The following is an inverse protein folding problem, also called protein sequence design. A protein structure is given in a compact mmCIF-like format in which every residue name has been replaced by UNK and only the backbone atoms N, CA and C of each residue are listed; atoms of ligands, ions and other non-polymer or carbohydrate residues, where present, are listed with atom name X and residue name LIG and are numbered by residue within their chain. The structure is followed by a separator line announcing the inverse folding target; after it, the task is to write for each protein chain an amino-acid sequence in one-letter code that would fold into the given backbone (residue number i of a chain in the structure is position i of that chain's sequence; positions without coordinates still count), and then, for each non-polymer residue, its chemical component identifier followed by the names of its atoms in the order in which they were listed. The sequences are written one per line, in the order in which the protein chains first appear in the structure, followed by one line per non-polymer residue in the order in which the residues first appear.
data_IF_642421752056
#
_entry.id   IF_642421752056
#
_cell.length_a   1.000
_cell.length_b   1.000
_cell.length_c   1.000
_cell.angle_alpha   90.00
_cell.angle_beta   90.00
_cell.angle_gamma   90.00
#
_symmetry.space_group_name_H-M   'P 1'
#
loop_
_entity.id
_entity.type
_entity.pdbx_description
1 polymer ?
#
# COMPACT_ATOMS: atom_id res chain seq x y z
N UNK A 1 15.55 23.55 9.98
CA UNK A 1 16.46 22.45 9.59
C UNK A 1 17.56 21.82 10.33
N UNK A 2 17.05 20.66 11.20
CA UNK A 2 17.48 19.90 12.49
C UNK A 2 18.52 19.08 12.11
N UNK A 3 18.45 18.04 11.05
CA UNK A 3 18.93 17.13 10.14
C UNK A 3 20.04 17.09 9.57
N UNK A 4 19.81 18.55 8.47
CA UNK A 4 21.01 19.28 7.71
C UNK A 4 22.13 19.17 8.33
N UNK A 5 22.30 20.00 9.26
CA UNK A 5 24.05 19.85 9.52
C UNK A 5 24.75 18.49 10.42
N UNK A 6 23.76 17.92 10.89
CA UNK A 6 24.16 16.51 11.29
C UNK A 6 24.93 15.51 10.13
N UNK A 7 23.95 15.54 8.81
CA UNK A 7 23.90 14.42 7.48
C UNK A 7 25.25 15.28 7.10
N UNK A 8 25.69 16.44 6.82
CA UNK A 8 26.52 17.02 6.03
C UNK A 8 27.89 17.00 7.19
N UNK A 9 27.96 16.87 8.84
CA UNK A 9 29.23 16.65 9.60
C UNK A 9 29.29 15.45 9.80
N UNK A 10 28.16 14.45 9.35
CA UNK A 10 28.52 12.94 10.36
C UNK A 10 28.68 12.59 11.55
N UNK A 11 28.11 14.01 12.48
CA UNK A 11 28.31 13.80 13.76
C UNK A 11 27.12 14.92 14.20
N UNK A 12 25.96 14.13 15.42
CA UNK A 12 25.05 15.17 16.05
C UNK A 12 25.85 15.42 17.50
N UNK A 13 24.65 16.13 18.16
CA UNK A 13 25.44 16.47 19.59
C UNK A 13 24.04 16.36 20.20
N UNK A 14 24.64 15.29 21.51
CA UNK A 14 23.51 14.98 22.72
C UNK A 14 23.91 16.19 23.52
N UNK A 15 22.79 16.68 23.92
CA UNK A 15 23.06 17.29 25.83
C UNK A 15 22.30 16.57 26.40
N UNK A 16 23.16 16.11 27.35
CA UNK A 16 22.73 15.57 28.84
C UNK A 16 22.22 15.95 29.45
N UNK A 17 21.01 15.45 30.60
CA UNK A 17 19.91 16.23 31.65
C UNK A 17 21.54 17.22 32.58
N UNK A 18 22.84 17.02 32.71
CA UNK A 18 23.60 17.54 33.29
C UNK A 18 24.28 18.64 32.08
N UNK A 19 23.62 19.30 31.39
CA UNK A 19 24.31 20.57 30.26
C UNK A 19 25.18 20.11 29.87
N UNK A 20 26.57 19.18 29.61
CA UNK A 20 27.30 18.33 28.86
C UNK A 20 26.89 18.17 27.73
N UNK A 21 27.46 18.39 26.39
CA UNK A 21 27.35 18.08 25.22
C UNK A 21 28.26 16.75 24.43
N UNK A 22 27.42 15.73 24.13
CA UNK A 22 28.43 14.71 23.67
C UNK A 22 28.12 14.48 22.16
N UNK A 23 29.53 14.28 21.27
CA UNK A 23 29.21 14.21 20.09
C UNK A 23 29.45 12.72 19.70
N UNK A 24 28.36 12.22 18.79
CA UNK A 24 27.94 11.10 18.78
C UNK A 24 28.07 11.33 16.99
N UNK A 25 28.55 9.57 16.18
CA UNK A 25 28.22 9.54 14.84
C UNK A 25 27.14 9.52 14.31
N UNK A 26 26.87 10.04 13.41
CA UNK A 26 25.32 10.20 12.42
C UNK A 26 25.33 10.15 11.57
N UNK A 27 25.16 8.75 10.97
CA UNK A 27 25.22 7.83 9.67
C UNK A 27 23.69 7.75 9.75
N UNK A 28 22.93 8.01 9.14
CA UNK A 28 21.44 8.14 8.95
C UNK A 28 21.14 7.78 7.27
N UNK A 29 20.29 7.19 7.30
CA UNK A 29 19.27 7.01 5.90
C UNK A 29 18.04 7.73 5.84
N UNK A 30 18.06 8.79 4.87
CA UNK A 30 17.03 9.11 4.66
C UNK A 30 15.86 8.73 3.64
N UNK A 31 14.61 8.25 3.97
CA UNK A 31 13.59 8.20 3.05
C UNK A 31 12.55 9.19 3.41
N UNK A 32 12.03 10.00 1.93
CA UNK A 32 10.63 10.45 2.29
C UNK A 32 9.58 9.79 1.20
N UNK A 33 8.55 9.71 1.30
CA UNK A 33 7.73 9.26 0.54
C UNK A 33 6.79 10.29 1.07
N UNK A 34 6.35 10.75 -0.58
CA UNK A 34 5.44 11.75 -0.52
C UNK A 34 4.06 11.27 -1.85
N UNK A 35 2.86 11.59 -2.23
CA UNK A 35 1.85 11.57 -3.05
C UNK A 35 2.13 13.15 -3.61
N UNK A 36 2.89 14.14 -3.20
CA UNK A 36 2.82 15.08 -4.13
C UNK A 36 4.11 15.25 -5.08
N UNK A 37 3.96 15.86 -6.58
CA UNK A 37 5.23 16.37 -7.00
C UNK A 37 6.22 17.11 -6.33
N UNK A 38 7.53 16.28 -6.67
CA UNK A 38 8.62 16.85 -6.27
C UNK A 38 8.87 18.23 -5.97
N UNK A 39 8.64 19.12 -7.14
CA UNK A 39 8.33 20.49 -7.49
C UNK A 39 7.53 21.19 -6.02
N UNK A 40 6.44 20.54 -5.14
CA UNK A 40 5.74 20.91 -4.66
C UNK A 40 6.04 20.76 -2.97
N UNK A 41 7.12 19.71 -2.77
CA UNK A 41 7.34 19.36 -1.79
C UNK A 41 8.93 20.24 -1.14
N UNK A 42 9.67 20.45 -2.02
CA UNK A 42 11.02 21.40 -1.81
C UNK A 42 11.46 22.31 -3.04
N UNK A 43 12.68 23.10 -2.58
CA UNK A 43 12.77 24.11 -3.46
C UNK A 43 14.31 23.05 -4.52
N UNK A 44 14.63 23.60 -5.93
CA UNK A 44 15.62 23.10 -6.22
C UNK A 44 16.74 22.68 -5.55
N UNK A 45 17.41 23.41 -4.71
CA UNK A 45 18.66 23.13 -3.87
C UNK A 45 18.38 22.15 -2.72
N UNK A 46 17.37 21.86 -2.21
CA UNK A 46 17.20 20.60 -1.60
C UNK A 46 16.75 19.32 -2.62
N UNK A 47 16.06 19.52 -3.82
CA UNK A 47 16.15 18.45 -4.74
C UNK A 47 17.50 18.04 -4.90
N UNK A 48 18.39 18.86 -5.48
CA UNK A 48 19.91 18.53 -5.68
C UNK A 48 20.53 17.49 -5.08
N UNK A 49 19.97 17.14 -3.79
CA UNK A 49 20.80 17.01 -2.51
C UNK A 49 19.84 15.09 -2.67
N UNK A 50 18.61 15.19 -3.21
CA UNK A 50 18.28 13.61 -3.20
C UNK A 50 18.52 13.31 -4.69
N UNK A 51 19.26 12.12 -4.83
CA UNK A 51 19.35 11.96 -6.17
C UNK A 51 18.74 10.91 -6.44
N UNK A 52 18.40 9.93 -5.90
CA UNK A 52 17.25 8.97 -6.21
C UNK A 52 15.67 9.47 -6.26
N UNK A 53 14.99 10.03 -7.20
CA UNK A 53 13.86 9.83 -7.15
C UNK A 53 12.83 8.60 -8.14
N UNK A 54 12.25 7.86 -7.14
CA UNK A 54 11.67 6.88 -7.66
C UNK A 54 10.28 6.87 -7.70
N UNK A 55 9.71 7.48 -8.86
CA UNK A 55 8.16 6.81 -9.24
C UNK A 55 7.47 5.34 -8.77
N UNK A 56 6.17 5.24 -8.00
CA UNK A 56 6.32 3.62 -7.43
C UNK A 56 4.34 4.19 -8.48
N UNK A 57 4.37 3.96 -9.90
CA UNK A 57 3.40 3.36 -10.63
C UNK A 57 2.20 2.37 -10.00
N UNK A 58 0.98 2.56 -9.95
CA UNK A 58 0.31 1.29 -10.25
C UNK A 58 0.58 0.18 -10.57
N UNK A 59 0.36 -0.88 -10.44
CA UNK A 59 1.03 -2.16 -10.94
C UNK A 59 -0.15 -2.68 -11.96
N UNK A 60 1.07 -3.51 -13.03
CA UNK A 60 0.26 -4.03 -14.11
C UNK A 60 -0.74 -4.95 -13.69
N UNK A 61 -1.24 -5.63 -14.04
CA UNK A 61 -2.09 -7.29 -13.55
C UNK A 61 -1.74 -8.08 -13.52
N UNK A 62 0.09 -8.76 -14.19
CA UNK A 62 1.00 -9.39 -13.49
C UNK A 62 2.10 -9.29 -12.35
N UNK A 63 2.01 -7.54 -12.23
CA UNK A 63 2.61 -7.37 -11.12
C UNK A 63 1.97 -7.57 -9.72
N UNK A 64 0.30 -7.06 -9.99
CA UNK A 64 -0.55 -7.36 -9.28
C UNK A 64 -1.04 -8.74 -8.43
N UNK A 65 -0.60 -9.92 -9.62
CA UNK A 65 -1.06 -11.12 -9.39
C UNK A 65 0.41 -11.54 -8.53
N UNK A 66 1.62 -10.90 -8.81
CA UNK A 66 2.89 -11.59 -7.67
C UNK A 66 3.03 -10.75 -6.67
N UNK A 67 2.12 -9.60 -6.27
CA UNK A 67 1.58 -8.98 -5.04
C UNK A 67 1.04 -10.21 -3.83
N UNK A 68 -0.09 -10.59 -4.59
CA UNK A 68 -0.93 -11.49 -4.29
C UNK A 68 -0.53 -12.48 -3.73
N UNK A 69 0.78 -12.92 -4.75
CA UNK A 69 1.76 -14.13 -4.61
C UNK A 69 2.50 -13.98 -3.18
N UNK A 70 3.11 -12.88 -3.11
CA UNK A 70 3.70 -12.71 -1.72
C UNK A 70 3.05 -12.25 -0.97
N UNK A 71 1.89 -11.88 -0.70
CA UNK A 71 1.28 -11.65 0.38
C UNK A 71 0.74 -13.14 0.91
N UNK A 72 0.00 -13.74 0.01
CA UNK A 72 -0.17 -15.07 0.38
C UNK A 72 0.75 -16.01 0.78
N UNK A 73 2.19 -15.83 0.80
CA UNK A 73 3.46 -16.24 1.12
C UNK A 73 3.36 -16.07 2.59
N UNK A 74 3.59 -14.69 2.57
CA UNK A 74 3.68 -14.15 4.11
C UNK A 74 2.26 -14.17 4.92
N UNK A 75 1.12 -14.81 4.67
CA UNK A 75 0.33 -15.35 5.47
C UNK A 75 -0.29 -16.73 5.55
N UNK A 76 0.46 -17.25 5.11
CA UNK A 76 0.64 -19.01 4.99
C UNK A 76 -0.57 -19.41 4.48
N UNK A 77 -0.69 -18.75 3.29
CA UNK A 77 -2.32 -19.26 2.80
C UNK A 77 -1.88 -19.85 1.26
N UNK A 78 -2.51 -20.87 0.63
CA UNK A 78 -2.32 -21.25 -0.93
C UNK A 78 -2.75 -19.85 -1.43
N UNK A 79 -1.81 -20.01 -2.48
CA UNK A 79 -1.88 -18.88 -3.71
C UNK A 79 -2.68 -20.00 -4.83
N UNK A 80 -3.60 -19.10 -5.10
CA UNK A 80 -4.97 -19.92 -6.13
C UNK A 80 -4.95 -18.58 -6.93
N UNK A 81 -4.61 -18.57 -8.48
CA UNK A 81 -4.38 -17.25 -9.46
C UNK A 81 -5.86 -17.59 -9.85
N UNK A 82 -6.69 -18.37 -9.79
CA UNK A 82 -8.30 -18.39 -10.07
C UNK A 82 -9.40 -17.18 -9.29
N UNK A 83 -8.82 -17.11 -8.27
CA UNK A 83 -9.51 -16.03 -7.51
C UNK A 83 -8.79 -14.99 -7.42
N UNK A 84 -7.95 -14.82 -7.29
CA UNK A 84 -7.63 -13.37 -8.28
C UNK A 84 -7.90 -12.70 -9.45
N UNK A 85 -7.85 -13.72 -10.69
CA UNK A 85 -8.72 -13.50 -11.79
C UNK A 85 -10.02 -13.20 -11.60
N UNK A 86 -10.70 -14.09 -11.20
CA UNK A 86 -12.24 -13.79 -10.51
C UNK A 86 -12.58 -12.17 -9.64
N UNK A 87 -11.43 -11.78 -8.91
CA UNK A 87 -11.23 -10.65 -7.89
C UNK A 87 -10.99 -9.49 -9.21
N UNK A 88 -10.19 -10.10 -9.97
CA UNK A 88 -10.23 -8.73 -10.92
C UNK A 88 -11.44 -8.84 -12.01
N UNK A 89 -11.18 -9.49 -12.44
CA UNK A 89 -12.61 -9.39 -13.43
C UNK A 89 -14.13 -9.04 -12.96
N UNK A 90 -14.48 -9.55 -11.79
CA UNK A 90 -15.78 -8.91 -10.62
C UNK A 90 -15.37 -7.36 -10.59
N UNK A 91 -14.86 -7.61 -9.57
CA UNK A 91 -15.12 -5.90 -8.66
C UNK A 91 -13.59 -4.76 -9.41
N UNK A 92 -12.81 -4.99 -10.42
CA UNK A 92 -11.76 -3.92 -10.35
C UNK A 92 -12.38 -3.64 -11.71
N UNK A 93 -12.68 -4.44 -12.86
CA UNK A 93 -13.12 -4.07 -14.51
C UNK A 93 -13.95 -3.53 -14.12
N UNK A 94 -15.87 -3.91 -14.11
CA UNK A 94 -16.65 -2.96 -13.78
C UNK A 94 -16.99 -1.62 -13.43
N UNK A 95 -16.25 -1.25 -12.10
CA UNK A 95 -16.11 0.18 -11.52
C UNK A 95 -14.67 0.61 -12.19
N UNK A 96 -13.90 0.27 -13.14
CA UNK A 96 -13.13 1.26 -13.47
C UNK A 96 -11.60 1.71 -12.52
N UNK A 97 -11.93 0.47 -11.28
CA UNK A 97 -10.82 0.78 -10.19
C UNK A 97 -9.42 0.31 -10.41
N UNK A 98 -8.58 1.68 -10.33
CA UNK A 98 -6.98 0.99 -9.99
C UNK A 98 -6.83 0.25 -9.65
N UNK A 99 -5.56 -0.56 -9.85
CA UNK A 99 -4.82 -1.47 -8.98
C UNK A 99 -4.01 -0.62 -8.52
N UNK A 100 -3.82 -0.68 -6.96
CA UNK A 100 -3.21 -0.20 -5.96
C UNK A 100 -2.09 -1.46 -5.46
N UNK A 101 -1.06 -1.24 -5.34
CA UNK A 101 0.30 -1.87 -4.78
C UNK A 101 -0.14 -2.57 -3.19
N UNK A 102 -1.11 -1.64 -2.64
CA UNK A 102 -1.54 -1.71 -0.94
C UNK A 102 -2.67 -2.98 -1.06
N UNK A 103 -2.96 -2.74 -2.31
CA UNK A 103 -4.90 -3.93 -1.80
C UNK A 103 -4.51 -5.39 -2.11
N UNK A 104 -3.58 -6.09 -2.53
CA UNK A 104 -3.54 -6.89 -2.15
C UNK A 104 -3.19 -7.56 -0.77
N UNK A 105 -2.02 -6.88 0.17
CA UNK A 105 -2.24 -6.91 1.38
C UNK A 105 -3.19 -6.83 2.15
N UNK A 106 -3.80 -5.57 1.95
CA UNK A 106 -4.82 -5.15 2.70
C UNK A 106 -5.94 -5.86 2.64
N UNK A 107 -6.37 -6.16 1.55
CA UNK A 107 -7.38 -7.22 0.83
C UNK A 107 -7.71 -8.51 2.04
N UNK A 108 -5.96 -9.22 1.85
CA UNK A 108 -5.76 -10.77 2.25
C UNK A 108 -6.02 -10.21 3.93
N UNK A 109 -5.23 -9.29 4.42
CA UNK A 109 -5.69 -9.17 5.80
C UNK A 109 -7.39 -9.25 6.27
N UNK A 110 -8.24 -8.41 5.42
CA UNK A 110 -9.13 -8.61 5.87
C UNK A 110 -9.58 -10.46 5.59
N UNK A 111 -9.70 -10.73 4.96
CA UNK A 111 -9.81 -12.18 4.83
C UNK A 111 -8.97 -12.97 5.87
N UNK A 112 -8.08 -12.64 6.12
CA UNK A 112 -7.31 -13.22 7.33
C UNK A 112 -8.37 -12.99 8.45
N UNK A 113 -8.72 -12.05 8.88
CA UNK A 113 -9.35 -10.91 9.91
C UNK A 113 -10.60 -12.04 10.03
N UNK A 114 -11.18 -12.29 8.79
CA UNK A 114 -12.44 -13.21 8.45
C UNK A 114 -12.52 -14.78 9.18
N UNK A 115 -11.50 -15.34 9.03
CA UNK A 115 -11.12 -16.52 8.69
C UNK A 115 -11.05 -16.43 10.15
N UNK A 116 -9.94 -15.72 11.03
CA UNK A 116 -9.74 -16.00 12.16
C UNK A 116 -10.87 -15.67 13.57
N UNK A 117 -11.97 -14.68 12.98
CA UNK A 117 -12.97 -14.45 13.55
C UNK A 117 -14.15 -16.30 13.85
N UNK A 118 -13.89 -16.74 12.48
CA UNK A 118 -14.77 -17.94 12.50
C UNK A 118 -14.05 -18.98 12.57
N UNK A 119 -12.53 -18.69 12.88
CA UNK A 119 -12.53 -20.14 13.52
C UNK A 119 -12.02 -21.11 11.99
N UNK A 120 -11.68 -20.47 11.13
CA UNK A 120 -11.95 -21.58 9.72
C UNK A 120 -10.15 -21.51 9.27
N UNK A 121 -9.94 -21.92 8.66
CA UNK A 121 -8.63 -22.00 8.08
C UNK A 121 -8.64 -21.07 6.92
N UNK A 122 -7.57 -20.19 6.78
CA UNK A 122 -6.40 -19.03 5.91
C UNK A 122 -6.65 -19.99 4.29
N UNK A 123 -7.40 -19.25 3.33
CA UNK A 123 -7.41 -19.98 2.35
C UNK A 123 -7.98 -18.81 1.29
N UNK A 124 -7.70 -18.65 0.22
CA UNK A 124 -7.62 -17.73 -1.07
C UNK A 124 -9.34 -18.38 -2.05
N UNK A 125 -10.20 -17.96 -1.22
CA UNK A 125 -11.54 -17.98 -2.20
C UNK A 125 -12.11 -17.12 -2.53
N UNK A 126 -12.60 -16.93 -3.38
CA UNK A 126 -13.68 -16.04 -4.24
C UNK A 126 -14.93 -15.52 -3.35
N UNK A 127 -15.65 -15.98 -2.39
CA UNK A 127 -16.31 -15.65 -1.71
C UNK A 127 -15.80 -14.75 -0.21
N UNK A 128 -14.31 -15.19 -0.04
CA UNK A 128 -13.73 -14.20 0.95
C UNK A 128 -13.36 -13.08 0.56
N UNK A 129 -12.41 -13.24 -0.62
CA UNK A 129 -12.81 -11.87 -1.43
C UNK A 129 -13.97 -11.08 -1.52
N UNK A 130 -14.82 -11.43 -2.21
CA UNK A 130 -15.81 -10.42 -2.23
C UNK A 130 -16.33 -9.91 -0.77
N UNK A 131 -16.12 -10.39 0.50
CA UNK A 131 -16.47 -9.66 1.68
C UNK A 131 -15.45 -9.22 1.70
N UNK A 132 -14.13 -9.28 1.21
CA UNK A 132 -13.06 -8.21 2.00
C UNK A 132 -13.33 -7.42 0.71
N UNK A 133 -14.23 -7.25 0.07
CA UNK A 133 -13.92 -6.09 -1.16
C UNK A 133 -14.78 -5.42 -0.71
N UNK A 134 -16.16 -5.67 -0.78
CA UNK A 134 -17.19 -5.40 0.46
C UNK A 134 -16.69 -3.96 1.50
N UNK A 135 -16.32 -5.31 2.35
CA UNK A 135 -15.67 -4.48 3.69
C UNK A 135 -14.68 -3.01 2.92
N UNK A 136 -13.53 -3.22 2.43
CA UNK A 136 -12.58 -2.72 1.68
C UNK A 136 -13.37 -1.08 1.15
N UNK A 137 -13.85 -1.37 0.47
CA UNK A 137 -14.74 -0.39 -0.51
C UNK A 137 -16.03 0.61 -0.11
N UNK A 138 -16.72 -0.30 0.82
CA UNK A 138 -17.76 0.34 1.50
C UNK A 138 -17.22 1.51 2.45
N UNK A 139 -16.32 1.39 2.48
CA UNK A 139 -15.43 3.00 3.30
C UNK A 139 -15.36 4.32 2.15
N UNK A 140 -15.25 3.77 1.43
CA UNK A 140 -15.13 4.93 0.15
C UNK A 140 -16.32 5.13 -0.35
N UNK A 141 -16.79 6.30 -0.52
CA UNK A 141 -18.30 7.11 -0.64
C UNK A 141 -17.81 6.76 -2.30
N UNK A 142 -17.79 5.09 -3.26
CA UNK A 142 -18.16 5.32 -4.03
C UNK A 142 -19.87 5.62 -4.86
N UNK A 143 -20.18 6.67 -5.59
CA UNK A 143 -21.37 6.70 -6.90
C UNK A 143 -20.85 5.71 -7.70
N UNK A 144 -20.87 4.42 -6.89
CA UNK A 144 -21.23 3.54 -8.00
C UNK A 144 -22.43 4.01 -9.10
N UNK A 145 -22.48 4.00 -10.06
CA UNK A 145 -23.23 3.95 -11.25
C UNK A 145 -24.20 2.70 -10.80
N UNK A 146 -25.70 2.82 -10.77
CA UNK A 146 -26.83 1.88 -10.44
C UNK A 146 -26.30 0.64 -11.46
N UNK A 147 -26.48 -0.51 -11.33
CA UNK A 147 -26.82 -1.30 -12.71
C UNK A 147 -27.63 -0.64 -13.48
N UNK A 148 -27.82 -0.82 -14.74
CA UNK A 148 -29.04 -0.74 -15.58
C UNK A 148 -30.03 -1.05 -15.38
N UNK A 149 -31.51 -0.63 -15.43
CA UNK A 149 -32.25 -1.69 -14.81
C UNK A 149 -32.53 -2.54 -16.05
N UNK A 150 -32.92 -4.01 -15.56
CA UNK A 150 -32.93 -5.10 -15.76
C UNK A 150 -34.24 -5.06 -16.76
N UNK A 151 -33.94 -4.74 -18.60
CA UNK A 151 -35.24 -4.66 -19.26
C UNK A 151 -36.00 -5.99 -19.31
N UNK A 152 -37.54 -6.18 -19.24
CA UNK A 152 -38.11 -7.13 -18.61
C UNK A 152 -38.31 -7.54 -20.56
N UNK A 153 -38.34 -8.80 -20.39
CA UNK A 153 -38.77 -8.98 -21.44
C UNK A 153 -40.17 -9.59 -22.15
N UNK A 154 -40.48 -9.02 -23.13
CA UNK A 154 -41.88 -8.97 -23.48
C UNK A 154 -41.43 -9.85 -25.11
#
# INVERSE_FOLDING_TARGET
NRWIVPLENRHDFLTLASGKKIQVPFDQLIIFSTNLEPMDLADEAFLRRIPYKVEVADPSLEEFRKLFQYACKSLDCAYRPEAVDYLVQKHYRPFGRPLRRCQARDLLTQVKNYCVYRGLPMELRPDYLDRAVNGYFATCGDNAPSPPPAEAST
#
